data_IF_604954303100
#
_entry.id   IF_604954303100
#
_cell.length_a   1.000
_cell.length_b   1.000
_cell.length_c   1.000
_cell.angle_alpha   90.00
_cell.angle_beta   90.00
_cell.angle_gamma   90.00
#
_symmetry.space_group_name_H-M   'P 1'
#
loop_
_entity.id
_entity.type
_entity.pdbx_description
1 polymer ?
#
# COMPACT_ATOMS: atom_id res chain seq x y z
N UNK A 1 1.46 20.75 -12.75
CA UNK A 1 -0.17 21.06 -14.05
C UNK A 1 -0.84 21.19 -12.20
N UNK A 2 -2.10 21.74 -12.55
CA UNK A 2 -3.32 21.55 -11.91
C UNK A 2 -4.11 20.42 -12.05
N UNK A 3 -4.86 19.89 -10.96
CA UNK A 3 -5.07 19.28 -10.38
C UNK A 3 -6.15 18.79 -11.82
N UNK A 4 -7.10 17.67 -12.47
CA UNK A 4 -7.38 17.49 -13.74
C UNK A 4 -8.67 17.00 -13.00
N UNK A 5 -9.23 17.92 -12.81
CA UNK A 5 -10.81 17.04 -11.94
C UNK A 5 -11.89 18.07 -13.49
N UNK A 6 -12.89 17.16 -13.90
CA UNK A 6 -13.78 17.71 -15.02
C UNK A 6 -15.07 17.28 -14.75
N UNK A 7 -16.07 18.06 -15.24
CA UNK A 7 -17.14 17.02 -15.77
C UNK A 7 -17.28 15.94 -16.35
N UNK A 8 -18.03 14.73 -16.27
CA UNK A 8 -18.15 13.98 -17.75
C UNK A 8 -18.47 14.67 -18.73
N UNK A 9 -18.28 14.32 -20.16
CA UNK A 9 -18.55 14.77 -21.21
C UNK A 9 -20.31 14.81 -21.75
N UNK A 10 -20.73 15.61 -22.18
CA UNK A 10 -22.06 14.85 -23.11
C UNK A 10 -22.23 13.63 -24.20
N UNK A 11 -22.60 13.14 -23.72
CA UNK A 11 -23.46 11.81 -24.61
C UNK A 11 -24.11 11.71 -24.82
N UNK A 12 -24.73 10.47 -25.74
CA UNK A 12 -26.52 10.16 -25.30
C UNK A 12 -27.06 9.45 -24.40
N UNK A 13 -26.00 8.66 -23.09
CA UNK A 13 -26.85 8.48 -21.81
C UNK A 13 -26.65 9.67 -21.28
N UNK A 14 -25.94 10.41 -20.92
CA UNK A 14 -25.21 11.54 -20.26
C UNK A 14 -25.42 12.65 -20.60
N UNK A 15 -26.03 13.64 -20.03
CA UNK A 15 -25.99 14.65 -20.08
C UNK A 15 -25.95 16.58 -18.77
N UNK A 16 -25.66 15.53 -17.60
CA UNK A 16 -25.97 15.98 -16.42
C UNK A 16 -24.18 17.03 -16.42
N UNK A 17 -23.32 16.96 -17.08
CA UNK A 17 -22.52 17.53 -16.94
C UNK A 17 -21.74 16.99 -15.13
N UNK A 18 -22.08 16.12 -14.87
CA UNK A 18 -21.76 16.08 -13.41
C UNK A 18 -20.32 15.44 -12.69
N UNK A 19 -20.23 16.68 -12.01
CA UNK A 19 -18.59 16.62 -11.58
C UNK A 19 -18.06 16.28 -10.35
N UNK A 20 -17.00 15.61 -10.06
CA UNK A 20 -16.92 15.13 -8.74
C UNK A 20 -16.91 16.05 -7.73
N UNK A 21 -17.51 14.94 -6.61
CA UNK A 21 -17.51 15.59 -5.23
C UNK A 21 -16.64 14.93 -4.00
N UNK A 22 -15.73 15.87 -3.92
CA UNK A 22 -14.44 15.69 -2.76
C UNK A 22 -14.74 16.44 -1.74
N UNK A 23 -14.99 15.18 -0.33
CA UNK A 23 -14.93 15.98 1.24
C UNK A 23 -14.14 16.69 1.48
N UNK A 24 -13.97 17.76 2.01
CA UNK A 24 -12.83 18.59 2.29
C UNK A 24 -11.96 18.06 3.11
N UNK A 25 -11.73 16.75 3.67
CA UNK A 25 -11.17 16.41 4.12
C UNK A 25 -9.84 15.44 3.55
N UNK A 26 -10.57 14.78 2.22
CA UNK A 26 -9.62 13.77 1.18
C UNK A 26 -8.49 14.67 1.12
N UNK A 27 -7.46 13.96 0.12
CA UNK A 27 -6.58 14.86 -0.54
C UNK A 27 -6.45 13.84 -1.87
N UNK A 28 -6.31 14.43 -2.85
CA UNK A 28 -6.03 14.10 -4.24
C UNK A 28 -4.65 14.60 -4.85
N UNK A 29 -3.81 14.25 -5.22
CA UNK A 29 -2.76 14.33 -5.79
C UNK A 29 -2.62 14.72 -6.99
N UNK A 30 -1.81 15.97 -7.32
CA UNK A 30 -2.35 17.14 -8.81
C UNK A 30 -2.05 16.32 -10.15
N UNK A 31 -1.31 14.86 -9.87
CA UNK A 31 -1.32 14.45 -11.14
C UNK A 31 -2.38 13.42 -11.62
N UNK A 32 -3.53 13.23 -10.24
CA UNK A 32 -4.84 12.60 -10.38
C UNK A 32 -5.34 12.72 -11.69
N UNK A 33 -6.05 12.12 -12.46
CA UNK A 33 -6.94 12.62 -13.58
C UNK A 33 -8.69 11.92 -12.86
N UNK A 34 -9.64 12.78 -12.46
CA UNK A 34 -10.93 12.46 -12.12
C UNK A 34 -11.81 13.60 -12.86
N UNK A 35 -13.01 12.35 -13.25
CA UNK A 35 -13.43 12.97 -14.39
C UNK A 35 -15.27 12.13 -13.80
N UNK A 36 -15.93 13.19 -14.10
CA UNK A 36 -17.59 12.72 -14.06
C UNK A 36 -18.26 12.77 -12.16
N UNK A 37 -19.22 11.89 -12.06
CA UNK A 37 -19.67 11.58 -10.59
C UNK A 37 -19.20 10.76 -10.18
N UNK A 38 -17.81 11.25 -9.37
CA UNK A 38 -17.49 10.81 -8.53
C UNK A 38 -17.41 11.76 -7.40
N UNK A 39 -17.65 10.01 -6.27
CA UNK A 39 -18.11 10.70 -4.50
C UNK A 39 -17.00 10.41 -3.54
N UNK A 40 -15.90 10.86 -2.87
CA UNK A 40 -14.79 10.87 -2.19
C UNK A 40 -15.56 11.23 -0.42
N UNK A 41 -15.55 9.92 -0.07
CA UNK A 41 -15.49 9.83 1.40
C UNK A 41 -14.37 10.86 2.39
N UNK A 42 -14.66 11.24 3.76
CA UNK A 42 -13.74 11.92 4.31
C UNK A 42 -12.45 11.06 4.38
N UNK A 43 -11.10 11.73 4.67
CA UNK A 43 -10.00 11.50 4.79
C UNK A 43 -9.23 10.38 3.86
N UNK A 44 -10.33 10.24 2.36
CA UNK A 44 -9.34 9.66 1.02
C UNK A 44 -8.35 10.19 0.87
N UNK A 45 -7.30 9.37 0.05
CA UNK A 45 -6.08 9.45 -0.26
C UNK A 45 -6.18 8.97 -1.74
N UNK A 46 -5.66 9.63 -2.46
CA UNK A 46 -5.65 9.88 -4.09
C UNK A 46 -4.25 9.90 -4.56
N UNK A 47 -3.65 9.19 -4.69
CA UNK A 47 -2.45 8.83 -4.96
C UNK A 47 -1.81 9.27 -6.57
N UNK A 48 -0.80 8.87 -6.38
CA UNK A 48 -0.29 10.24 -8.31
C UNK A 48 -0.27 8.82 -9.32
N UNK A 49 -0.72 9.74 -10.80
CA UNK A 49 -0.88 9.01 -11.76
C UNK A 49 -2.44 8.13 -11.53
N UNK A 50 -3.05 7.90 -10.72
CA UNK A 50 -4.41 7.45 -10.73
C UNK A 50 -5.65 7.97 -11.57
N UNK A 51 -6.24 7.35 -12.73
CA UNK A 51 -7.11 7.55 -13.37
C UNK A 51 -8.36 7.27 -12.72
N UNK A 52 -9.73 8.04 -12.05
CA UNK A 52 -10.80 7.53 -12.16
C UNK A 52 -12.06 8.27 -13.31
N UNK A 53 -12.74 7.61 -14.01
CA UNK A 53 -13.19 7.99 -14.80
C UNK A 53 -14.91 7.56 -14.96
N UNK A 54 -16.04 8.23 -14.51
CA UNK A 54 -17.31 8.09 -14.20
C UNK A 54 -17.95 8.52 -15.44
N UNK A 55 -17.32 8.33 -16.99
CA UNK A 55 -17.84 8.73 -18.44
C UNK A 55 -18.91 7.96 -18.61
N UNK A 56 -19.00 6.85 -18.59
CA UNK A 56 -20.12 5.53 -18.84
C UNK A 56 -20.77 4.94 -17.64
N UNK A 57 -20.32 4.30 -17.39
CA UNK A 57 -20.73 3.84 -16.19
C UNK A 57 -20.85 4.84 -14.94
N UNK A 58 -21.89 5.17 -13.92
CA UNK A 58 -21.78 6.48 -13.16
C UNK A 58 -23.45 5.67 -12.00
N UNK A 59 -23.31 6.44 -10.94
CA UNK A 59 -22.07 7.20 -10.08
C UNK A 59 -20.87 6.04 -9.67
N UNK A 60 -19.76 6.71 -9.25
CA UNK A 60 -18.92 5.81 -8.41
C UNK A 60 -18.88 6.63 -7.02
N UNK A 61 -18.74 5.60 -6.13
CA UNK A 61 -18.39 5.74 -4.54
C UNK A 61 -17.16 5.11 -4.17
N UNK A 62 -16.56 6.25 -3.14
CA UNK A 62 -14.97 6.03 -2.76
C UNK A 62 -15.68 6.13 -1.06
N UNK A 63 -15.56 5.19 -0.16
CA UNK A 63 -16.08 5.31 1.03
C UNK A 63 -14.34 6.09 1.89
N UNK A 64 -14.90 6.54 3.24
CA UNK A 64 -13.92 7.11 3.84
C UNK A 64 -13.11 6.42 4.83
N UNK A 65 -11.77 6.78 4.40
CA UNK A 65 -10.64 6.07 5.31
C UNK A 65 -9.77 5.38 4.19
N UNK A 66 -10.45 5.29 2.75
CA UNK A 66 -10.14 4.14 1.87
C UNK A 66 -8.33 5.13 1.13
N UNK A 67 -7.88 4.25 0.29
CA UNK A 67 -6.82 4.82 -0.35
C UNK A 67 -6.68 4.26 -1.58
N UNK A 68 -6.37 5.53 -2.64
CA UNK A 68 -6.28 4.72 -3.74
C UNK A 68 -4.99 5.15 -4.20
N UNK A 69 -4.11 3.87 -4.92
CA UNK A 69 -2.86 4.47 -4.85
C UNK A 69 -1.92 4.58 -6.27
N UNK A 70 -0.82 4.83 -6.47
CA UNK A 70 -0.43 5.50 -7.93
C UNK A 70 -0.73 4.11 -8.43
N UNK A 71 -1.27 5.08 -9.91
CA UNK A 71 -1.67 4.26 -11.20
C UNK A 71 -2.79 3.51 -11.12
N UNK A 72 -3.51 3.31 -10.43
CA UNK A 72 -4.90 2.71 -10.17
C UNK A 72 -6.37 2.88 -11.02
N UNK A 73 -6.98 2.23 -11.92
CA UNK A 73 -7.51 2.77 -12.96
C UNK A 73 -8.91 2.15 -12.38
N UNK A 74 -10.00 3.43 -12.02
CA UNK A 74 -11.22 3.04 -11.87
C UNK A 74 -12.29 3.43 -12.86
N UNK A 75 -13.07 2.34 -13.54
CA UNK A 75 -13.93 3.30 -14.88
C UNK A 75 -15.27 1.84 -14.90
N UNK A 76 -16.30 2.21 -15.32
CA UNK A 76 -17.21 1.15 -15.51
C UNK A 76 -18.17 1.04 -16.71
N UNK A 77 -18.55 0.27 -17.20
CA UNK A 77 -19.81 -0.08 -18.02
C UNK A 77 -20.95 0.28 -18.04
N UNK A 78 -21.03 0.86 -19.53
CA UNK A 78 -22.49 1.94 -19.34
C UNK A 78 -24.10 1.27 -18.55
N UNK A 79 -23.97 -0.28 -19.00
CA UNK A 79 -25.07 -1.01 -18.17
C UNK A 79 -24.10 -1.77 -17.20
N UNK A 80 -25.42 -1.90 -16.13
CA UNK A 80 -25.15 -3.43 -14.88
C UNK A 80 -24.55 -1.96 -13.74
N UNK A 81 -25.29 -2.55 -12.66
CA UNK A 81 -25.07 -1.44 -11.89
C UNK A 81 -25.39 -2.48 -10.37
N UNK A 82 -24.40 -1.78 -9.14
CA UNK A 82 -24.44 -2.48 -7.65
C UNK A 82 -25.28 -1.42 -6.76
N UNK A 83 -25.95 -2.12 -5.62
CA UNK A 83 -26.55 -1.85 -4.68
C UNK A 83 -25.83 -1.01 -3.66
N UNK A 84 -25.24 0.20 -3.32
CA UNK A 84 -24.37 0.57 -2.53
C UNK A 84 -24.71 0.00 -0.84
N UNK A 85 -23.86 0.12 -0.09
CA UNK A 85 -24.68 0.10 1.61
C UNK A 85 -25.71 1.15 1.86
N UNK A 86 -25.65 1.87 1.09
CA UNK A 86 -26.93 3.43 1.36
C UNK A 86 -28.15 2.80 0.99
N UNK A 87 -27.99 1.42 -0.01
CA UNK A 87 -29.11 1.54 -0.83
C UNK A 87 -29.46 2.02 -2.14
N UNK A 88 -28.60 2.85 -2.71
CA UNK A 88 -27.96 3.55 -4.04
C UNK A 88 -27.63 2.91 -4.99
N UNK A 89 -27.99 3.26 -6.12
CA UNK A 89 -27.29 2.45 -7.52
C UNK A 89 -25.99 3.11 -7.91
N UNK A 90 -25.39 1.97 -8.03
CA UNK A 90 -23.61 2.64 -8.40
C UNK A 90 -23.56 1.73 -9.48
N UNK A 91 -22.29 2.53 -10.39
CA UNK A 91 -21.15 1.62 -10.54
C UNK A 91 -20.10 1.22 -10.42
N UNK A 92 -19.87 1.73 -9.67
CA UNK A 92 -18.80 1.22 -8.44
C UNK A 92 -18.88 1.78 -6.87
N UNK A 93 -18.88 0.72 -6.60
CA UNK A 93 -18.71 1.24 -5.10
C UNK A 93 -17.86 0.83 -4.49
N UNK A 94 -16.75 1.20 -3.31
CA UNK A 94 -16.16 0.71 -2.81
C UNK A 94 -15.95 1.54 -1.27
N UNK A 95 -16.36 0.97 0.13
CA UNK A 95 -16.31 1.44 1.33
C UNK A 95 -15.11 1.66 1.37
N UNK A 96 -15.91 1.40 3.21
CA UNK A 96 -14.80 2.78 3.67
C UNK A 96 -13.37 1.38 4.60
N UNK A 97 -12.45 2.31 4.67
CA UNK A 97 -11.15 1.69 5.36
C UNK A 97 -10.54 0.73 4.80
N UNK A 98 -11.01 0.92 3.05
CA UNK A 98 -10.19 -0.11 2.08
C UNK A 98 -9.33 0.55 1.04
N UNK A 99 -8.15 -0.22 0.92
CA UNK A 99 -7.28 -0.24 0.70
C UNK A 99 -6.80 -0.51 -1.18
N UNK A 100 -7.10 0.62 -1.92
CA UNK A 100 -6.96 -0.06 -3.63
C UNK A 100 -5.43 0.20 -4.23
N UNK A 101 -4.80 -1.00 -4.17
CA UNK A 101 -3.32 -0.51 -3.94
C UNK A 101 -2.80 -1.08 -5.75
N UNK A 102 -1.50 0.18 -5.48
CA UNK A 102 -0.33 0.30 -6.72
C UNK A 102 -1.01 -0.31 -7.72
N UNK A 103 -1.63 0.24 -9.05
CA UNK A 103 -1.96 -0.33 -10.73
C UNK A 103 -2.90 -0.94 -10.54
N UNK A 104 -3.94 -1.56 -9.28
CA UNK A 104 -4.99 -2.68 -9.42
C UNK A 104 -6.05 -1.48 -10.66
N UNK A 105 -7.23 -2.33 -11.13
CA UNK A 105 -7.93 -1.78 -12.18
C UNK A 105 -9.22 -2.85 -11.29
N UNK A 106 -9.90 -1.31 -11.29
CA UNK A 106 -11.49 -1.73 -11.02
C UNK A 106 -12.53 -1.07 -12.01
N UNK A 107 -13.58 -1.97 -12.36
CA UNK A 107 -13.96 -1.71 -13.43
C UNK A 107 -15.41 -2.15 -13.17
N UNK A 108 -15.92 -0.99 -12.92
CA UNK A 108 -17.92 -1.41 -13.10
C UNK A 108 -18.53 -2.59 -14.01
N UNK A 109 -19.86 -3.31 -13.52
CA UNK A 109 -20.31 -2.96 -12.00
C UNK A 109 -19.29 -3.98 -11.25
N UNK A 110 -19.47 -2.76 -10.03
CA UNK A 110 -18.38 -3.82 -9.13
C UNK A 110 -18.26 -3.13 -7.64
N UNK A 111 -18.76 -3.65 -6.88
CA UNK A 111 -18.71 -3.44 -5.22
C UNK A 111 -17.79 -4.12 -4.44
N UNK A 112 -16.90 -3.14 -3.30
CA UNK A 112 -15.79 -3.66 -2.68
C UNK A 112 -16.66 -3.06 -1.33
N UNK A 113 -16.19 -3.71 -0.42
CA UNK A 113 -16.94 -3.77 0.92
C UNK A 113 -15.70 -2.86 1.67
N UNK A 114 -16.49 -2.69 2.96
CA UNK A 114 -15.45 -2.02 4.01
C UNK A 114 -14.36 -2.97 4.26
N UNK A 115 -12.97 -2.05 4.91
CA UNK A 115 -12.47 -3.29 5.25
C UNK A 115 -11.57 -4.10 4.45
N UNK A 116 -10.99 -4.28 3.12
CA UNK A 116 -10.99 -4.53 2.00
C UNK A 116 -9.32 -3.76 1.50
N UNK A 117 -8.66 -5.42 1.44
CA UNK A 117 -7.29 -5.22 0.60
C UNK A 117 -7.56 -5.37 -0.74
N UNK A 118 -7.23 -5.26 -1.95
CA UNK A 118 -6.93 -5.07 -3.14
C UNK A 118 -5.24 -4.86 -3.53
N UNK A 119 -4.77 -6.00 -3.19
CA UNK A 119 -3.62 -5.98 -3.90
C UNK A 119 -3.09 -5.82 -4.77
N UNK A 120 -1.82 -5.31 -5.16
CA UNK A 120 -0.87 -4.53 -6.36
C UNK A 120 -1.24 -5.31 -7.69
N UNK A 121 -1.59 -4.33 -8.66
CA UNK A 121 -2.11 -5.11 -9.97
C UNK A 121 -3.05 -6.10 -9.80
N UNK A 122 -3.51 -6.25 -9.38
CA UNK A 122 -5.06 -7.16 -9.28
C UNK A 122 -6.39 -6.14 -9.55
N UNK A 123 -7.23 -7.22 -10.26
CA UNK A 123 -8.09 -6.78 -11.04
C UNK A 123 -9.47 -7.04 -10.66
N UNK A 124 -10.84 -6.05 -10.53
CA UNK A 124 -11.80 -6.52 -9.82
C UNK A 124 -13.23 -5.98 -10.94
N UNK A 125 -14.28 -6.88 -11.94
CA UNK A 125 -14.18 -6.74 -12.75
C UNK A 125 -16.20 -7.26 -12.60
N UNK A 126 -16.98 -6.90 -12.93
CA UNK A 126 -18.39 -7.06 -12.45
C UNK A 126 -18.25 -8.06 -11.31
N UNK A 127 -18.50 -7.80 -10.34
CA UNK A 127 -17.52 -9.01 -9.40
C UNK A 127 -18.20 -7.78 -8.07
N UNK A 128 -18.56 -8.75 -6.98
CA UNK A 128 -18.36 -8.46 -5.51
C UNK A 128 -17.70 -8.75 -4.65
N UNK A 129 -17.15 -7.77 -3.67
CA UNK A 129 -15.93 -8.36 -3.14
C UNK A 129 -16.63 -7.77 -2.08
N UNK A 130 -16.82 -9.38 -0.79
CA UNK A 130 -17.23 -8.65 0.67
C UNK A 130 -16.97 -8.15 1.45
N UNK A 131 -17.57 -7.63 2.93
CA UNK A 131 -16.54 -6.80 3.82
C UNK A 131 -15.13 -7.46 4.11
N UNK A 132 -14.03 -6.83 4.76
CA UNK A 132 -12.61 -7.37 5.41
C UNK A 132 -12.39 -8.57 4.21
N UNK A 133 -12.60 -8.64 2.81
CA UNK A 133 -11.89 -9.60 2.16
C UNK A 133 -10.33 -8.99 2.05
N UNK A 134 -9.25 -10.13 1.59
CA UNK A 134 -8.05 -9.57 1.74
C UNK A 134 -7.94 -10.65 0.14
N UNK A 135 -7.44 -9.66 -0.37
CA UNK A 135 -7.05 -9.74 -2.18
C UNK A 135 -5.34 -9.30 -2.37
N UNK A 136 -4.72 -10.63 -2.68
CA UNK A 136 -3.20 -10.16 -2.76
C UNK A 136 -2.91 -9.97 -3.95
N UNK A 137 -1.55 -10.38 -4.64
CA UNK A 137 -0.85 -9.17 -5.89
C UNK A 137 -1.48 -10.21 -7.27
N UNK A 138 -1.74 -9.36 -8.48
CA UNK A 138 -1.33 -9.90 -9.89
C UNK A 138 -3.39 -11.08 -9.20
N UNK A 139 -3.85 -10.60 -8.73
CA UNK A 139 -5.16 -11.37 -8.67
C UNK A 139 -6.20 -11.05 -9.51
N UNK A 140 -7.23 -11.83 -10.86
CA UNK A 140 -8.43 -11.57 -11.26
C UNK A 140 -9.49 -12.32 -10.75
N UNK A 141 -10.67 -11.33 -10.28
CA UNK A 141 -11.62 -11.41 -9.97
C UNK A 141 -12.75 -10.98 -11.05
N UNK A 142 -13.53 -11.97 -11.23
CA UNK A 142 -14.39 -11.66 -12.64
C UNK A 142 -15.67 -12.50 -12.17
N UNK A 143 -16.96 -11.20 -12.58
CA UNK A 143 -18.02 -12.29 -13.01
C UNK A 143 -18.44 -13.42 -11.54
N UNK A 144 -18.05 -13.02 -10.44
CA UNK A 144 -18.38 -13.93 -9.15
C UNK A 144 -18.74 -12.91 -8.23
N UNK A 145 -19.25 -13.50 -6.88
CA UNK A 145 -19.58 -12.94 -5.78
C UNK A 145 -18.12 -13.54 -4.60
N UNK A 146 -16.93 -13.00 -3.98
CA UNK A 146 -16.78 -12.93 -3.24
C UNK A 146 -16.87 -12.90 -1.78
N UNK A 147 -17.46 -14.14 -1.04
CA UNK A 147 -18.25 -13.49 0.53
C UNK A 147 -17.80 -13.10 1.15
N UNK A 148 -17.92 -11.90 2.36
CA UNK A 148 -17.17 -11.85 3.36
C UNK A 148 -15.69 -11.96 3.82
N UNK A 149 -14.98 -11.31 4.63
CA UNK A 149 -13.76 -12.62 4.96
C UNK A 149 -12.75 -13.19 4.58
N UNK A 150 -12.51 -13.52 3.04
CA UNK A 150 -12.46 -14.48 2.48
C UNK A 150 -10.55 -13.71 2.07
N UNK A 151 -9.74 -14.65 1.86
CA UNK A 151 -8.60 -14.03 1.51
C UNK A 151 -8.13 -15.20 -0.14
N UNK A 152 -7.94 -14.21 -1.11
CA UNK A 152 -7.56 -14.31 -2.36
C UNK A 152 -6.17 -14.60 -2.47
N UNK A 153 -5.17 -15.45 -2.52
CA UNK A 153 -4.20 -15.81 -2.85
C UNK A 153 -3.50 -14.80 -3.84
N UNK A 154 -1.68 -14.66 -4.21
CA UNK A 154 -1.77 -13.93 -5.26
C UNK A 154 -1.48 -14.58 -6.38
N UNK A 155 -1.91 -14.00 -8.02
CA UNK A 155 -1.93 -14.38 -9.10
C UNK A 155 -2.92 -15.47 -9.24
N UNK A 156 -3.90 -15.29 -7.81
CA UNK A 156 -5.53 -16.25 -8.52
C UNK A 156 -6.10 -15.52 -9.47
N UNK A 157 -6.81 -16.36 -10.20
CA UNK A 157 -7.66 -15.58 -10.96
C UNK A 157 -9.59 -16.55 -11.11
N UNK A 158 -10.33 -15.64 -10.57
CA UNK A 158 -11.59 -16.54 -10.27
C UNK A 158 -12.20 -15.59 -10.52
N UNK A 159 -12.80 -16.46 -11.52
CA UNK A 159 -14.21 -16.66 -13.01
C UNK A 159 -15.12 -17.49 -12.80
N UNK A 160 -14.89 -17.94 -12.14
CA UNK A 160 -16.66 -19.08 -11.34
C UNK A 160 -16.89 -19.23 -10.28
N UNK A 161 -17.96 -19.13 -9.50
CA UNK A 161 -18.79 -18.87 -8.23
C UNK A 161 -17.93 -19.90 -7.21
N UNK A 162 -18.61 -21.26 -7.75
CA UNK A 162 -17.48 -22.36 -7.13
C UNK A 162 -16.56 -22.66 -6.51
N UNK A 163 -15.67 -21.33 -7.45
CA UNK A 163 -14.59 -21.02 -6.74
C UNK A 163 -13.94 -20.31 -5.58
N UNK A 164 -14.81 -19.06 -5.43
CA UNK A 164 -14.77 -17.85 -4.97
C UNK A 164 -15.66 -18.31 -3.27
N UNK A 165 -16.50 -19.72 -3.72
CA UNK A 165 -17.48 -19.90 -2.31
C UNK A 165 -16.41 -20.91 -1.51
N UNK A 166 -15.41 -21.37 -2.11
CA UNK A 166 -13.85 -22.59 -1.74
C UNK A 166 -12.88 -21.86 -1.17
N UNK A 167 -13.30 -20.21 -0.87
CA UNK A 167 -11.69 -19.45 -0.44
C UNK A 167 -11.69 -19.42 0.99
N UNK A 168 -10.43 -19.79 1.29
CA UNK A 168 -10.07 -19.51 2.88
C UNK A 168 -10.35 -18.21 3.67
N UNK A 169 -10.91 -18.33 4.55
CA UNK A 169 -11.27 -16.97 5.53
C UNK A 169 -9.69 -16.43 5.35
N UNK A 170 -9.80 -15.13 5.67
CA UNK A 170 -8.53 -14.23 5.89
C UNK A 170 -8.45 -14.12 7.37
N UNK A 171 -7.04 -14.07 7.63
CA UNK A 171 -6.59 -14.80 9.62
C UNK A 171 -6.47 -13.05 9.78
N UNK A 172 -6.53 -12.77 11.17
CA UNK A 172 -6.23 -11.68 12.33
C UNK A 172 -5.07 -10.84 11.59
N UNK A 173 -3.75 -11.95 11.16
CA UNK A 173 -2.74 -11.29 10.71
C UNK A 173 -2.82 -10.60 9.72
N UNK A 174 -3.93 -10.51 8.36
CA UNK A 174 -3.87 -10.58 7.50
C UNK A 174 -5.07 -8.87 7.23
N UNK A 175 -5.97 -8.97 8.71
CA UNK A 175 -6.59 -7.84 8.66
C UNK A 175 -5.49 -6.56 9.50
N UNK A 176 -4.99 -7.15 10.39
CA UNK A 176 -3.50 -6.20 10.94
C UNK A 176 -3.10 -5.58 10.14
N UNK A 177 -2.57 -6.37 8.85
CA UNK A 177 -1.26 -5.49 7.68
C UNK A 177 -2.71 -4.49 6.88
N UNK A 178 -4.07 -5.28 6.75
CA UNK A 178 -4.94 -3.89 5.94
C UNK A 178 -5.22 -2.65 6.90
N UNK A 179 -5.03 -3.05 7.94
CA UNK A 179 -5.56 -1.63 9.05
C UNK A 179 -4.26 -1.08 9.10
N UNK A 180 -3.26 -1.63 9.34
CA UNK A 180 -1.61 -0.62 9.47
C UNK A 180 -1.78 -0.02 8.09
N UNK A 181 -2.22 -0.22 6.84
CA UNK A 181 -1.79 0.41 5.69
C UNK A 181 -3.02 1.40 5.44
N UNK A 182 -3.71 0.98 5.99
CA UNK A 182 -4.78 2.49 6.07
C UNK A 182 -4.06 3.27 7.29
N UNK A 183 -3.91 3.21 8.45
CA UNK A 183 -3.21 3.96 9.24
C UNK A 183 -1.92 4.79 8.59
N UNK A 184 -1.19 4.25 7.61
CA UNK A 184 0.15 4.75 7.13
C UNK A 184 -0.45 5.32 6.12
N UNK A 185 -1.36 5.26 5.38
CA UNK A 185 -2.39 6.27 4.01
C UNK A 185 -2.91 7.55 4.70
N UNK A 186 -3.74 7.13 5.84
CA UNK A 186 -4.06 8.48 7.03
C UNK A 186 -3.35 9.81 7.23
N UNK A 187 -1.69 8.80 7.65
CA UNK A 187 -1.06 9.98 8.57
C UNK A 187 -0.23 10.54 7.01
N UNK A 188 0.08 9.51 5.95
CA UNK A 188 0.35 10.46 4.64
C UNK A 188 -0.38 11.64 4.39
N UNK A 189 -1.77 11.36 3.77
CA UNK A 189 -2.60 12.03 3.71
C UNK A 189 -2.26 13.58 4.99
N UNK A 190 -2.38 13.19 6.03
CA UNK A 190 -1.97 14.64 7.00
C UNK A 190 -1.16 15.44 6.51
N UNK A 191 0.36 15.05 6.22
CA UNK A 191 1.50 15.31 6.11
C UNK A 191 1.39 15.75 4.54
N UNK A 192 0.87 15.42 3.52
CA UNK A 192 0.66 15.90 2.12
C UNK A 192 -0.19 17.43 2.27
N UNK A 193 -1.25 17.31 3.40
CA UNK A 193 -2.27 18.52 3.80
C UNK A 193 -1.44 19.78 4.19
N UNK A 194 -0.52 18.90 4.95
CA UNK A 194 0.33 20.22 5.95
C UNK A 194 0.97 20.40 5.32
N UNK A 195 2.13 19.46 4.19
CA UNK A 195 2.98 20.51 2.74
C UNK A 195 2.46 21.78 2.17
N UNK A 196 1.15 21.27 2.16
CA UNK A 196 0.22 22.24 0.93
C UNK A 196 -0.19 24.00 2.19
N UNK A 197 -0.26 23.52 2.91
CA UNK A 197 0.01 24.44 4.22
C UNK A 197 0.89 25.01 5.36
N UNK A 198 1.25 26.75 4.44
CA UNK A 198 2.49 27.53 4.63
C UNK A 198 2.09 27.64 6.78
N UNK A 199 0.87 27.36 7.62
CA UNK A 199 1.02 27.50 8.78
C UNK A 199 1.45 26.02 9.10
N UNK A 200 0.91 25.41 8.63
CA UNK A 200 1.35 23.62 9.32
C UNK A 200 3.16 23.72 8.91
N UNK A 201 3.58 23.87 7.58
CA UNK A 201 4.76 23.93 7.51
C UNK A 201 5.70 24.83 8.13
N UNK A 202 5.89 26.05 8.67
CA UNK A 202 6.50 27.26 9.12
C UNK A 202 7.43 26.81 10.61
N UNK A 203 6.52 26.41 10.97
CA UNK A 203 6.91 25.91 12.47
C UNK A 203 8.46 24.61 12.44
N UNK A 204 8.42 23.90 11.53
CA UNK A 204 8.53 22.75 11.01
C UNK A 204 10.00 23.40 10.06
N UNK A 205 9.81 23.51 9.48
CA UNK A 205 10.94 24.42 8.69
C UNK A 205 11.94 25.17 10.08
N UNK A 206 11.35 26.20 10.57
CA UNK A 206 12.08 26.30 11.70
C UNK A 206 12.64 25.65 12.88
N UNK A 207 12.34 24.63 13.12
CA UNK A 207 12.99 23.74 13.84
C UNK A 207 14.21 22.80 13.15
N UNK A 208 14.43 22.86 11.57
CA UNK A 208 15.25 22.65 10.92
C UNK A 208 16.53 23.50 10.96
N UNK A 209 16.30 24.40 11.12
CA UNK A 209 17.06 26.29 10.60
C UNK A 209 18.56 25.80 11.96
N UNK A 210 18.02 25.24 13.19
CA UNK A 210 19.05 25.20 14.36
C UNK A 210 20.05 23.31 14.05
N UNK A 211 19.69 22.87 12.85
CA UNK A 211 20.50 22.05 13.36
C UNK A 211 21.89 22.00 12.64
N UNK A 212 23.05 21.93 12.65
CA UNK A 212 24.26 21.77 11.64
C UNK A 212 24.12 20.75 10.29
N UNK A 213 24.40 20.72 9.16
CA UNK A 213 24.30 19.74 8.14
C UNK A 213 24.48 18.71 8.52
N UNK A 214 23.55 17.78 8.49
CA UNK A 214 24.06 16.23 8.41
C UNK A 214 24.36 15.48 7.22
N UNK A 215 25.44 14.95 6.86
CA UNK A 215 25.65 14.50 5.54
C UNK A 215 24.97 13.34 5.10
N UNK A 216 25.25 13.52 3.39
CA UNK A 216 24.30 12.56 2.80
C UNK A 216 24.35 11.43 2.79
N UNK A 217 24.87 10.70 3.48
CA UNK A 217 25.08 9.19 4.32
C UNK A 217 23.64 8.45 4.35
N UNK A 218 23.21 9.40 5.38
CA UNK A 218 21.87 9.22 5.97
C UNK A 218 20.66 8.89 5.16
N UNK A 219 20.57 9.94 4.18
CA UNK A 219 19.80 9.50 3.06
C UNK A 219 19.78 8.28 2.57
N UNK A 220 20.60 7.76 2.22
CA UNK A 220 20.97 6.46 1.35
C UNK A 220 20.57 5.16 1.99
N UNK A 221 20.69 5.34 3.56
CA UNK A 221 20.60 4.54 4.88
C UNK A 221 19.20 4.23 5.38
N UNK A 222 18.33 4.62 4.93
CA UNK A 222 16.67 5.24 5.00
C UNK A 222 16.24 4.63 3.39
N UNK A 223 16.68 4.40 2.74
CA UNK A 223 15.98 4.22 1.25
C UNK A 223 16.46 2.39 1.64
N UNK A 224 17.83 1.92 1.68
CA UNK A 224 18.10 0.15 1.75
C UNK A 224 17.24 0.01 2.32
N UNK A 225 17.01 0.55 3.53
CA UNK A 225 16.45 -0.08 4.57
C UNK A 225 15.16 -0.58 4.47
N UNK A 226 14.26 0.24 3.48
CA UNK A 226 12.78 -0.64 3.51
C UNK A 226 12.60 -1.83 2.57
N UNK A 227 13.73 -1.91 1.45
CA UNK A 227 14.24 -2.56 0.57
C UNK A 227 14.42 -4.25 1.32
N UNK A 228 15.71 -3.74 2.59
CA UNK A 228 16.13 -5.12 3.08
C UNK A 228 14.85 -5.65 4.05
N UNK A 229 14.04 -4.49 4.64
CA UNK A 229 13.33 -4.34 5.71
C UNK A 229 11.93 -6.04 4.89
N UNK A 230 11.55 -5.69 3.68
CA UNK A 230 10.45 -6.37 2.90
C UNK A 230 11.35 -7.15 2.71
N UNK A 231 12.42 -7.83 2.45
CA UNK A 231 12.91 -9.13 2.26
C UNK A 231 13.42 -9.57 3.27
N UNK A 232 13.82 -9.85 4.33
CA UNK A 232 13.80 -10.17 5.69
C UNK A 232 12.52 -10.32 6.15
N UNK A 233 11.72 -9.71 6.47
CA UNK A 233 9.94 -10.17 6.18
C UNK A 233 9.70 -11.17 5.23
N UNK A 234 10.12 -11.24 3.79
CA UNK A 234 10.38 -12.51 2.64
C UNK A 234 11.09 -13.98 3.46
N UNK A 235 11.94 -13.54 4.14
CA UNK A 235 12.20 -14.62 4.54
C UNK A 235 12.07 -15.26 5.90
N UNK A 236 11.69 -14.44 6.77
CA UNK A 236 10.97 -15.10 7.69
C UNK A 236 9.43 -15.69 7.97
N UNK A 237 8.98 -15.12 6.47
CA UNK A 237 7.09 -15.97 5.90
C UNK A 237 7.91 -17.32 5.36
N UNK A 238 8.86 -17.79 4.84
CA UNK A 238 9.11 -18.94 4.69
C UNK A 238 9.86 -19.62 5.69
N UNK A 239 9.71 -19.50 7.33
CA UNK A 239 10.35 -19.92 7.96
C UNK A 239 11.57 -19.89 8.30
N UNK A 240 12.44 -19.35 7.40
CA UNK A 240 13.62 -19.28 7.68
C UNK A 240 14.09 -18.09 8.71
N UNK A 241 15.87 -18.53 9.32
CA UNK A 241 16.52 -17.79 10.57
C UNK A 241 17.11 -16.78 10.10
N UNK A 242 16.87 -15.71 10.64
CA UNK A 242 18.00 -13.95 10.10
C UNK A 242 18.96 -14.18 11.31
N UNK A 243 20.05 -14.64 10.84
CA UNK A 243 21.33 -14.05 11.36
C UNK A 243 22.06 -12.62 10.82
N UNK A 244 22.47 -12.07 12.05
CA UNK A 244 23.32 -10.91 11.80
C UNK A 244 24.58 -10.93 11.66
N UNK A 245 25.88 -10.06 11.01
CA UNK A 245 27.28 -10.78 11.46
C UNK A 245 28.15 -9.02 11.08
N UNK A 246 29.12 -8.63 11.80
CA UNK A 246 29.51 -7.53 11.90
C UNK A 246 31.21 -7.92 11.48
N UNK A 247 31.97 -6.70 11.45
CA UNK A 247 33.28 -6.94 10.89
C UNK A 247 33.77 -5.99 11.34
N UNK A 248 34.87 -5.33 11.87
CA UNK A 248 35.46 -3.84 11.63
C UNK A 248 36.25 -4.14 10.44
N UNK A 249 36.91 -2.50 10.04
CA UNK A 249 37.77 -2.10 9.15
C UNK A 249 38.52 -3.50 8.89
N UNK A 250 39.54 -3.96 9.55
CA UNK A 250 40.33 -4.55 9.16
C UNK A 250 40.01 -6.07 8.87
N UNK A 251 39.24 -6.82 9.97
CA UNK A 251 38.39 -7.80 9.26
C UNK A 251 37.52 -7.93 8.38
N UNK A 252 36.56 -6.88 7.88
CA UNK A 252 36.18 -6.49 6.62
C UNK A 252 37.12 -6.87 5.12
N UNK A 253 38.17 -6.42 5.37
CA UNK A 253 39.08 -6.41 3.97
C UNK A 253 39.50 -7.94 4.23
N UNK A 254 39.44 -8.72 5.32
CA UNK A 254 39.74 -10.36 4.88
C UNK A 254 39.06 -10.64 5.22
N UNK A 255 37.45 -10.54 4.95
CA UNK A 255 36.34 -11.43 4.99
C UNK A 255 36.27 -12.46 6.08
N UNK A 256 36.79 -12.04 7.11
CA UNK A 256 36.40 -12.54 8.22
C UNK A 256 34.98 -11.50 9.06
N UNK A 257 34.16 -12.72 9.66
CA UNK A 257 32.84 -11.87 9.95
C UNK A 257 32.76 -12.36 11.24
N UNK A 258 32.03 -11.22 12.47
CA UNK A 258 31.62 -12.34 13.65
C UNK A 258 29.83 -11.97 13.83
N UNK A 259 29.66 -13.74 13.84
CA UNK A 259 28.05 -13.88 14.06
C UNK A 259 27.53 -12.72 15.52
N UNK A 260 26.38 -12.38 15.19
CA UNK A 260 25.83 -11.24 16.36
C UNK A 260 24.08 -12.25 16.78
N UNK A 261 24.51 -12.27 17.51
CA UNK A 261 22.67 -12.46 18.39
C UNK A 261 21.89 -12.58 17.11
N UNK A 262 20.78 -13.40 16.91
CA UNK A 262 19.66 -13.38 16.08
C UNK A 262 18.90 -12.57 16.16
N UNK A 263 17.72 -11.91 15.01
CA UNK A 263 17.06 -11.05 15.28
C UNK A 263 15.86 -11.61 16.30
N UNK A 264 15.45 -10.79 16.72
CA UNK A 264 14.23 -11.43 18.07
C UNK A 264 12.89 -10.63 17.21
N UNK A 265 11.92 -11.59 17.01
CA UNK A 265 10.61 -11.13 16.94
C UNK A 265 10.14 -12.04 15.37
N UNK A 266 9.04 -11.87 14.88
CA UNK A 266 8.78 -12.30 13.78
C UNK A 266 7.52 -11.19 12.75
N UNK A 267 7.80 -10.09 13.21
CA UNK A 267 6.87 -8.81 13.56
C UNK A 267 7.64 -7.53 12.78
N UNK A 268 7.16 -6.98 11.56
CA UNK A 268 8.36 -6.17 10.93
C UNK A 268 8.51 -5.09 11.57
N UNK A 269 7.92 -4.10 13.11
CA UNK A 269 8.63 -3.12 14.02
C UNK A 269 9.64 -4.18 14.52
N UNK A 270 9.25 -4.86 15.71
CA UNK A 270 10.30 -6.03 16.04
C UNK A 270 11.21 -6.36 15.47
N UNK A 271 11.47 -6.50 14.05
CA UNK A 271 12.78 -6.81 13.32
C UNK A 271 13.63 -5.14 13.09
N UNK A 272 12.83 -4.69 12.94
CA UNK A 272 13.40 -3.23 12.46
C UNK A 272 14.06 -2.21 13.26
N UNK A 273 13.04 -2.80 15.09
CA UNK A 273 13.93 -1.84 16.27
C UNK A 273 15.17 -2.78 16.29
N UNK A 274 15.01 -3.90 15.99
CA UNK A 274 16.34 -5.21 16.81
C UNK A 274 17.40 -4.86 15.54
N UNK A 275 16.89 -4.48 14.26
CA UNK A 275 17.90 -4.10 13.46
C UNK A 275 18.78 -3.21 13.73
N UNK A 276 17.88 -1.89 13.91
CA UNK A 276 18.49 -0.73 14.37
C UNK A 276 19.46 -0.73 15.46
N UNK A 277 18.80 -1.59 16.86
CA UNK A 277 19.76 -1.36 17.81
C UNK A 277 20.54 -1.79 17.53
N UNK A 278 21.29 -2.91 16.57
CA UNK A 278 22.60 -3.61 16.14
C UNK A 278 23.10 -2.18 15.42
N UNK A 279 22.46 -1.95 14.28
CA UNK A 279 23.64 -0.92 13.75
C UNK A 279 24.04 0.34 14.45
N UNK A 280 23.06 0.86 15.55
CA UNK A 280 23.67 1.80 16.34
C UNK A 280 24.50 1.19 17.40
N UNK A 281 24.76 -0.10 18.14
CA UNK A 281 25.74 -1.48 18.60
C UNK A 281 27.17 -1.29 18.04
N UNK A 282 26.98 -1.44 16.68
CA UNK A 282 28.23 -1.66 15.98
C UNK A 282 28.54 -0.30 14.89
N UNK A 283 28.23 0.97 15.49
CA UNK A 283 28.13 2.06 14.67
C UNK A 283 30.09 1.70 13.97
N UNK A 284 30.04 2.16 13.10
CA UNK A 284 31.45 1.85 12.26
C UNK A 284 32.08 0.73 11.70
N UNK A 285 31.43 -0.17 12.52
CA UNK A 285 31.36 -1.39 11.85
C UNK A 285 30.98 -1.53 10.34
N UNK A 286 31.60 -2.68 9.46
CA UNK A 286 30.91 -3.49 8.54
C UNK A 286 29.47 -4.24 9.73
N UNK A 287 28.16 -4.11 9.04
CA UNK A 287 27.35 -5.03 9.03
C UNK A 287 26.25 -5.82 8.00
N UNK A 288 26.59 -7.22 8.22
CA UNK A 288 25.50 -7.95 7.16
C UNK A 288 24.04 -8.50 8.03
N UNK A 289 23.24 -8.90 6.88
CA UNK A 289 22.37 -10.05 7.12
C UNK A 289 22.29 -10.85 6.35
N UNK A 290 22.04 -12.11 6.83
CA UNK A 290 21.98 -13.19 6.15
C UNK A 290 20.76 -14.11 6.32
N UNK A 291 20.13 -15.27 5.44
CA UNK A 291 19.14 -16.12 6.10
C UNK A 291 19.74 -17.55 5.91
N UNK A 292 18.76 -18.42 7.31
CA UNK A 292 19.38 -20.07 7.16
C UNK A 292 17.97 -20.61 6.76
N UNK A 293 18.03 -21.34 5.69
CA UNK A 293 16.68 -22.06 5.86
C UNK A 293 16.76 -23.61 6.67
N UNK A 294 15.58 -24.34 6.18
CA UNK A 294 15.17 -25.43 7.33
C UNK A 294 16.21 -26.51 6.82
N UNK A 295 17.32 -26.93 6.01
CA UNK A 295 18.04 -27.42 5.93
C UNK A 295 19.69 -27.07 6.35
N UNK A 296 19.40 -25.82 7.21
CA UNK A 296 20.95 -24.97 7.43
C UNK A 296 21.96 -24.56 6.53
N UNK A 297 21.39 -24.37 5.20
CA UNK A 297 22.00 -23.36 4.15
C UNK A 297 21.69 -22.08 4.02
N UNK A 298 22.85 -21.24 3.96
CA UNK A 298 22.79 -20.02 3.83
C UNK A 298 22.47 -19.80 2.32
N UNK A 299 21.00 -19.00 2.44
CA UNK A 299 20.06 -19.01 0.88
C UNK A 299 20.21 -17.33 0.43
N UNK A 300 20.46 -16.31 1.78
CA UNK A 300 20.42 -14.73 1.44
C UNK A 300 21.50 -14.44 2.19
N UNK A 301 22.15 -13.11 1.53
CA UNK A 301 23.27 -12.37 2.51
C UNK A 301 22.91 -10.98 1.94
N UNK A 302 23.37 -9.80 2.81
CA UNK A 302 23.03 -8.58 2.40
C UNK A 302 23.76 -8.19 3.09
N UNK A 303 24.62 -7.21 2.61
CA UNK A 303 25.64 -5.85 2.82
C UNK A 303 24.90 -4.60 3.77
N UNK A 304 24.86 -4.45 4.69
CA UNK A 304 23.78 -3.13 5.41
C UNK A 304 24.38 -1.98 5.52
N UNK A 305 25.99 -2.15 6.13
CA UNK A 305 26.79 -0.90 6.49
C UNK A 305 28.28 -1.73 5.93
N UNK A 306 29.20 -0.72 5.69
CA UNK A 306 30.16 -0.58 4.90
C UNK A 306 31.13 -0.55 6.24
N UNK A 307 31.98 -0.56 6.91
CA UNK A 307 33.47 -0.02 8.03
C UNK A 307 33.42 1.39 7.54
N UNK A 308 33.54 2.52 8.75
CA UNK A 308 33.98 3.58 8.37
C UNK A 308 35.40 3.45 8.44
N UNK A 309 36.27 4.29 7.97
CA UNK A 309 37.89 4.03 7.68
C UNK A 309 38.29 4.75 8.59
N UNK A 310 39.15 4.77 9.91
CA UNK A 310 39.58 5.14 10.63
C UNK A 310 40.91 6.25 9.72
#
# INVERSE_FOLDING_TARGET
>A
MPLRQQPSPPTPWDRGLDQPQIHESAYVHPSTSLIGDVRLGHQVLIAPGTSIRADEGMPFYIGGNTNIQDGVVIHGLERGRVTGDDGESYSVWIGEHTCITHMALIHGPAYIGDDCFIGFRSTVFNAKVGHRCIVMMHALIQDVEIPPGKYVGSGVVITNQSEADRLPDAKTTDHRFSHHVVEINRALLAGYRCADDVACTTPLNNGHRSETARPQTDRLQEQLSAEVLEQILGQLRLGNQIGIEQADARHFKVGSWQSCPPLEGTYPQQVLDSLNRRMTEYQGNAVRVFSIDSHKQRVMEWLLQRPIPS
#
